data_IF_366603236808
#
_entry.id   IF_366603236808
#
_cell.length_a   1.000
_cell.length_b   1.000
_cell.length_c   1.000
_cell.angle_alpha   90.00
_cell.angle_beta   90.00
_cell.angle_gamma   90.00
#
_symmetry.space_group_name_H-M   'P 1'
#
loop_
_entity.id
_entity.type
_entity.pdbx_description
1 polymer ?
#
# COMPACT_ATOMS: atom_id res chain seq x y z
N UNK A 1 9.71 -16.53 13.08
CA UNK A 1 8.23 -16.56 13.10
C UNK A 1 7.80 -18.09 12.23
N UNK A 2 7.49 -18.76 12.73
CA UNK A 2 7.12 -20.33 11.90
C UNK A 2 5.71 -20.29 11.79
N UNK A 3 4.77 -19.49 11.89
CA UNK A 3 3.51 -19.54 12.47
C UNK A 3 3.23 -21.02 12.89
N UNK A 4 3.59 -21.13 14.09
CA UNK A 4 3.47 -22.57 14.88
C UNK A 4 3.64 -21.60 16.13
N UNK A 5 3.55 -20.44 16.70
CA UNK A 5 3.97 -19.86 17.75
C UNK A 5 2.14 -19.37 18.16
N UNK A 6 2.39 -19.18 19.05
CA UNK A 6 1.00 -18.37 20.29
C UNK A 6 1.04 -17.03 19.78
N UNK A 7 0.17 -17.16 18.68
CA UNK A 7 -0.39 -15.35 18.39
C UNK A 7 -0.76 -14.60 19.28
N UNK A 8 -1.37 -15.41 20.25
CA UNK A 8 -2.06 -14.56 21.65
C UNK A 8 -0.68 -14.30 22.51
N UNK A 9 0.23 -14.91 22.57
CA UNK A 9 1.63 -14.09 23.24
C UNK A 9 2.04 -12.67 22.71
N UNK A 10 1.80 -12.73 21.85
CA UNK A 10 2.32 -11.64 20.99
C UNK A 10 1.15 -10.30 20.60
N UNK A 11 0.13 -10.61 20.59
CA UNK A 11 -1.53 -10.40 20.97
C UNK A 11 -1.14 -9.34 22.26
N UNK A 12 -0.15 -9.10 22.73
CA UNK A 12 0.00 -8.27 23.78
C UNK A 12 0.28 -6.69 23.08
N UNK A 13 0.78 -6.77 21.73
CA UNK A 13 0.59 -5.87 20.82
C UNK A 13 -1.03 -6.23 20.34
N UNK A 14 -2.00 -5.50 20.65
CA UNK A 14 -3.23 -5.91 20.33
C UNK A 14 -3.96 -5.82 18.86
N UNK A 15 -3.35 -6.24 17.70
CA UNK A 15 -3.34 -5.91 16.61
C UNK A 15 -3.17 -7.49 15.82
N UNK A 16 -3.08 -8.42 15.59
CA UNK A 16 -2.85 -9.96 15.18
C UNK A 16 -4.15 -10.40 15.24
N UNK A 17 -4.79 -9.61 13.97
CA UNK A 17 -6.06 -10.00 13.56
C UNK A 17 -5.74 -11.31 12.16
N UNK A 18 -6.90 -12.25 12.42
CA UNK A 18 -6.64 -13.40 11.44
C UNK A 18 -6.80 -12.46 9.87
N UNK A 19 -6.60 -13.05 8.51
CA UNK A 19 -7.74 -12.77 7.82
C UNK A 19 -9.28 -12.38 7.43
N UNK A 20 -10.51 -13.50 8.11
CA UNK A 20 -11.33 -13.15 8.15
C UNK A 20 -11.75 -12.07 8.69
N UNK A 21 -11.23 -11.92 10.16
CA UNK A 21 -11.46 -10.59 10.88
C UNK A 21 -10.79 -9.20 10.36
N UNK A 22 -9.52 -9.30 9.56
CA UNK A 22 -8.86 -8.39 8.89
C UNK A 22 -9.65 -7.80 7.62
N UNK A 23 -10.53 -8.09 7.00
CA UNK A 23 -11.51 -7.89 5.94
C UNK A 23 -13.22 -7.98 6.19
N UNK A 24 -13.38 -8.10 7.54
CA UNK A 24 -14.85 -8.23 7.42
C UNK A 24 -15.09 -6.86 7.68
N UNK A 25 -14.79 -5.81 7.74
CA UNK A 25 -15.44 -4.31 7.40
C UNK A 25 -15.76 -4.43 6.08
N UNK A 26 -14.44 -4.91 5.29
CA UNK A 26 -14.77 -4.60 3.63
C UNK A 26 -15.73 -5.28 3.04
N UNK A 27 -16.06 -6.81 4.01
CA UNK A 27 -17.09 -7.17 3.45
C UNK A 27 -18.58 -6.91 3.73
N UNK A 28 -18.61 -5.90 4.74
CA UNK A 28 -19.97 -5.92 5.39
C UNK A 28 -20.28 -4.51 4.48
N UNK A 29 -19.28 -3.62 4.25
CA UNK A 29 -19.25 -2.18 3.52
C UNK A 29 -19.37 -2.00 2.60
N UNK A 30 -18.62 -3.52 1.70
CA UNK A 30 -18.61 -3.65 0.13
C UNK A 30 -18.00 -2.07 -0.46
N UNK A 31 -16.98 -1.36 -0.41
CA UNK A 31 -16.37 -0.31 -1.35
C UNK A 31 -16.62 -0.53 -2.50
N UNK A 32 -16.38 0.10 -3.32
CA UNK A 32 -15.72 0.20 -4.69
C UNK A 32 -14.28 -0.83 -4.53
N UNK A 33 -13.52 -0.08 -3.93
CA UNK A 33 -11.90 -0.30 -4.06
C UNK A 33 -11.44 -0.27 -2.47
N UNK A 34 -10.80 -1.69 -2.15
CA UNK A 34 -10.30 -1.85 -0.98
C UNK A 34 -8.48 -1.84 -1.43
N UNK A 35 -7.54 -1.69 -0.64
CA UNK A 35 -6.30 -1.61 -0.14
C UNK A 35 -5.97 -3.06 0.02
N UNK A 36 -4.97 -3.61 -0.34
CA UNK A 36 -4.18 -4.98 0.14
C UNK A 36 -2.68 -5.14 0.43
N UNK A 37 -2.39 -4.36 1.70
CA UNK A 37 -0.54 -4.11 1.73
C UNK A 37 -0.23 -5.57 1.60
N UNK A 38 0.96 -5.77 0.62
CA UNK A 38 1.02 -6.95 -0.09
C UNK A 38 2.67 -7.39 0.61
N UNK A 39 2.70 -7.70 1.32
CA UNK A 39 3.91 -8.29 2.19
C UNK A 39 3.75 -8.01 3.59
N UNK A 40 4.86 -8.59 4.60
CA UNK A 40 5.74 -8.68 5.73
C UNK A 40 6.25 -7.44 5.49
N UNK A 41 6.41 -6.51 6.92
CA UNK A 41 7.46 -5.72 6.80
C UNK A 41 7.55 -4.78 8.24
N UNK A 42 9.06 -4.41 8.88
CA UNK A 42 9.10 -3.92 10.25
C UNK A 42 8.66 -2.40 9.95
N UNK A 43 7.92 -1.75 11.34
CA UNK A 43 7.82 -0.40 11.15
C UNK A 43 9.08 0.35 12.29
N UNK A 44 9.02 1.66 11.91
CA UNK A 44 9.90 2.16 12.85
C UNK A 44 9.12 2.70 14.08
N UNK A 45 8.57 2.46 14.20
CA UNK A 45 7.54 2.94 15.12
C UNK A 45 7.33 1.65 16.43
N UNK A 46 8.25 2.08 17.64
CA UNK A 46 8.47 0.83 18.12
C UNK A 46 8.98 -0.51 17.63
N UNK A 47 8.59 -1.57 18.16
CA UNK A 47 8.99 -3.07 17.71
C UNK A 47 7.92 -3.55 17.24
N UNK A 48 7.20 -2.43 15.71
CA UNK A 48 6.43 -3.40 15.10
C UNK A 48 6.71 -4.01 14.20
N UNK A 49 5.52 -4.66 13.98
CA UNK A 49 6.28 -5.74 12.40
C UNK A 49 4.55 -5.76 12.13
N UNK A 50 4.42 -5.10 10.59
CA UNK A 50 3.08 -5.77 9.86
C UNK A 50 3.60 -6.80 9.41
N UNK A 51 2.84 -7.87 9.27
CA UNK A 51 2.60 -9.60 9.05
C UNK A 51 1.41 -9.65 7.80
N UNK A 52 1.95 -9.95 7.03
CA UNK A 52 1.01 -10.49 5.87
C UNK A 52 1.55 -11.74 5.27
N UNK A 53 1.33 -12.85 5.84
CA UNK A 53 1.53 -14.10 5.09
C UNK A 53 1.07 -14.31 3.74
N UNK A 54 1.94 -14.97 2.94
CA UNK A 54 1.28 -15.47 1.32
C UNK A 54 -0.02 -15.87 1.44
N UNK A 55 -0.05 -17.22 2.47
CA UNK A 55 -1.62 -17.61 3.11
C UNK A 55 -2.78 -16.64 3.12
N UNK A 56 -2.35 -15.65 4.45
CA UNK A 56 -3.29 -14.39 4.53
C UNK A 56 -4.11 -13.80 3.26
N UNK A 57 -3.05 -13.33 2.75
CA UNK A 57 -3.38 -12.39 1.29
C UNK A 57 -4.00 -13.33 0.43
N UNK A 58 -3.72 -14.32 0.43
CA UNK A 58 -4.49 -15.19 -0.49
C UNK A 58 -5.37 -15.18 0.05
N UNK A 59 -6.18 -15.61 1.65
CA UNK A 59 -7.40 -15.88 1.82
C UNK A 59 -8.16 -14.20 1.97
N UNK A 60 -7.54 -13.38 2.01
CA UNK A 60 -8.21 -11.55 2.58
C UNK A 60 -8.87 -11.45 0.47
N UNK A 61 -7.76 -11.93 -0.36
CA UNK A 61 -8.28 -11.77 -1.53
C UNK A 61 -9.09 -12.13 -2.15
N UNK A 62 -9.43 -13.49 -1.65
CA UNK A 62 -10.45 -14.17 -1.80
C UNK A 62 -11.65 -14.02 -1.46
N UNK A 63 -11.25 -13.09 -0.44
CA UNK A 63 -12.64 -12.62 0.46
C UNK A 63 -13.74 -11.15 -0.11
N UNK A 64 -12.75 -10.41 -0.58
CA UNK A 64 -12.38 -9.18 -1.00
C UNK A 64 -13.20 -9.43 -2.52
N UNK A 65 -12.59 -10.20 -3.22
CA UNK A 65 -13.35 -10.68 -4.80
C UNK A 65 -14.80 -11.08 -4.51
N UNK A 66 -14.76 -12.49 -3.98
CA UNK A 66 -16.05 -12.81 -3.04
C UNK A 66 -17.01 -11.27 -2.99
N UNK A 67 -16.67 -10.70 -2.60
CA UNK A 67 -17.59 -9.53 -2.04
C UNK A 67 -17.52 -8.17 -3.14
N UNK A 68 -17.47 -8.44 -4.29
CA UNK A 68 -17.34 -7.90 -5.44
C UNK A 68 -16.48 -6.40 -5.73
N UNK A 69 -15.51 -6.49 -4.43
CA UNK A 69 -14.44 -5.44 -4.45
C UNK A 69 -13.11 -5.52 -5.08
N UNK A 70 -12.81 -4.17 -5.34
CA UNK A 70 -11.87 -4.37 -6.17
C UNK A 70 -10.64 -3.95 -5.29
N UNK A 71 -9.70 -5.06 -5.44
CA UNK A 71 -8.19 -4.93 -4.93
C UNK A 71 -7.02 -3.78 -5.59
N UNK A 72 -6.95 -2.98 -4.72
CA UNK A 72 -5.68 -1.81 -5.05
C UNK A 72 -4.33 -2.56 -3.81
N UNK A 73 -2.76 -2.96 -4.75
CA UNK A 73 -2.42 -3.50 -3.71
C UNK A 73 -1.70 -2.43 -3.36
N UNK A 74 -1.51 -2.46 -2.13
CA UNK A 74 -0.32 -1.30 -1.55
C UNK A 74 1.51 -1.93 -1.46
N UNK A 75 2.47 -1.79 -2.34
CA UNK A 75 3.72 -2.38 -1.92
C UNK A 75 4.64 -1.31 -1.69
N UNK A 76 5.02 -1.85 -0.55
CA UNK A 76 6.27 -0.96 0.28
C UNK A 76 7.50 -1.09 -0.14
N UNK A 77 8.03 -2.02 -0.94
CA UNK A 77 9.28 -2.54 -1.54
C UNK A 77 9.36 -3.77 -2.90
N UNK A 78 9.94 -3.72 -3.53
CA UNK A 78 10.12 -4.61 -4.61
C UNK A 78 9.55 -6.07 -4.43
N UNK A 79 10.16 -6.95 -2.80
CA UNK A 79 9.60 -8.17 -2.86
C UNK A 79 7.82 -8.23 -2.94
N UNK A 80 7.87 -7.09 -2.13
CA UNK A 80 5.78 -7.04 -2.08
C UNK A 80 4.84 -7.23 -3.73
N UNK A 81 6.04 -7.22 -4.47
CA UNK A 81 5.40 -6.91 -5.83
C UNK A 81 5.78 -8.02 -6.92
N UNK A 82 6.82 -8.62 -6.38
CA UNK A 82 7.06 -9.90 -6.62
C UNK A 82 5.89 -10.82 -6.58
N UNK A 83 5.37 -11.13 -4.94
CA UNK A 83 4.34 -11.74 -4.35
C UNK A 83 3.09 -11.31 -4.96
N UNK A 84 2.81 -10.33 -5.39
CA UNK A 84 1.80 -9.54 -5.93
C UNK A 84 1.58 -10.30 -7.42
N UNK A 85 2.93 -10.20 -8.13
CA UNK A 85 2.76 -10.91 -9.82
C UNK A 85 2.37 -12.38 -9.74
N UNK A 86 2.99 -13.11 -8.20
CA UNK A 86 2.41 -14.32 -8.43
C UNK A 86 0.80 -14.77 -8.06
N UNK A 87 0.35 -13.57 -6.91
CA UNK A 87 -1.42 -13.76 -6.56
C UNK A 87 -1.63 -13.15 -7.91
N UNK A 88 -1.47 -11.79 -8.86
CA UNK A 88 -2.31 -12.27 -10.12
C UNK A 88 -2.04 -13.76 -10.92
N UNK A 89 -1.10 -14.39 -10.87
CA UNK A 89 -0.74 -15.39 -11.97
C UNK A 89 -1.96 -16.74 -11.16
N UNK A 90 -1.74 -16.25 -10.00
CA UNK A 90 -2.64 -17.46 -9.31
C UNK A 90 -3.94 -17.27 -9.77
N UNK A 91 -4.11 -16.17 -9.98
CA UNK A 91 -5.71 -15.61 -10.35
C UNK A 91 -6.88 -15.18 -8.95
N UNK A 92 -5.88 -15.25 -8.20
CA UNK A 92 -6.29 -14.64 -6.70
C UNK A 92 -6.88 -12.88 -6.98
N UNK A 93 -5.82 -12.39 -7.44
CA UNK A 93 -6.15 -11.25 -7.35
C UNK A 93 -6.28 -10.62 -9.28
N UNK A 94 -7.69 -10.11 -9.53
CA UNK A 94 -7.96 -9.81 -11.14
C UNK A 94 -7.42 -9.05 -11.40
N UNK A 95 -7.17 -9.06 -12.85
CA UNK A 95 -6.56 -7.86 -13.62
C UNK A 95 -8.02 -7.01 -14.56
N UNK A 96 -7.73 -6.02 -14.77
CA UNK A 96 -6.39 -5.21 -14.52
C UNK A 96 -5.88 -4.71 -13.07
N UNK A 97 -4.96 -4.58 -12.68
CA UNK A 97 -4.39 -4.78 -10.91
C UNK A 97 -4.30 -3.26 -11.00
N UNK A 98 -4.52 -2.52 -9.74
CA UNK A 98 -4.14 -1.50 -9.01
C UNK A 98 -3.44 -1.14 -8.11
N UNK A 99 -2.18 -0.50 -8.51
CA UNK A 99 -1.28 -0.81 -7.73
C UNK A 99 -0.81 0.67 -6.79
N UNK A 100 -0.76 0.66 -5.59
CA UNK A 100 -0.25 1.79 -4.92
C UNK A 100 1.76 1.44 -4.66
N UNK A 101 2.45 2.27 -4.98
CA UNK A 101 3.38 2.16 -4.51
C UNK A 101 3.80 3.19 -3.62
N UNK A 102 4.36 2.40 -2.27
CA UNK A 102 4.91 3.30 -1.14
C UNK A 102 5.63 3.32 -0.97
N UNK A 103 6.08 5.11 -0.98
CA UNK A 103 7.63 5.67 -0.79
C UNK A 103 7.92 6.21 0.49
N UNK A 104 9.31 6.00 1.10
CA UNK A 104 9.69 6.46 2.39
C UNK A 104 8.92 5.94 2.99
N UNK A 105 8.32 5.03 3.40
CA UNK A 105 7.79 4.68 4.71
C UNK A 105 8.53 3.67 5.48
N UNK A 106 9.41 4.28 6.91
CA UNK A 106 10.58 3.38 7.19
C UNK A 106 10.61 2.25 7.54
N UNK A 107 11.58 1.84 6.65
CA UNK A 107 12.19 0.63 6.67
C UNK A 107 11.30 -0.14 5.22
N UNK A 108 10.66 0.21 4.57
CA UNK A 108 10.21 -0.02 3.39
C UNK A 108 11.15 0.31 2.18
N UNK A 109 10.44 0.56 0.89
CA UNK A 109 11.03 1.48 -0.13
C UNK A 109 11.67 2.96 0.45
N UNK A 110 12.72 3.24 0.07
CA UNK A 110 13.15 5.05 0.45
C UNK A 110 13.00 5.30 -0.53
N UNK A 111 12.46 6.58 -0.23
CA UNK A 111 11.95 7.88 -1.01
C UNK A 111 13.33 8.47 -2.11
N UNK A 112 14.10 7.56 -2.57
CA UNK A 112 14.87 7.78 -3.65
C UNK A 112 14.37 7.98 -5.61
N UNK A 113 15.02 8.13 -6.37
CA UNK A 113 14.50 7.77 -7.36
C UNK A 113 14.78 6.91 -8.02
N UNK A 114 16.16 6.37 -7.21
CA UNK A 114 16.50 5.21 -7.52
C UNK A 114 15.55 3.77 -7.55
N UNK A 115 15.60 3.49 -6.24
CA UNK A 115 14.42 2.78 -5.99
C UNK A 115 13.14 3.01 -6.35
N UNK A 116 12.36 4.02 -6.42
CA UNK A 116 11.22 4.62 -6.97
C UNK A 116 11.41 3.88 -8.40
N UNK A 117 12.14 3.84 -9.37
CA UNK A 117 12.35 3.35 -10.65
C UNK A 117 12.22 1.81 -10.37
N UNK A 118 12.78 1.36 -9.90
CA UNK A 118 12.77 -0.36 -9.38
C UNK A 118 11.92 -0.83 -8.75
N UNK A 119 10.96 0.47 -8.46
CA UNK A 119 9.67 0.07 -8.00
C UNK A 119 8.56 0.12 -8.65
N UNK A 120 8.56 1.13 -10.04
CA UNK A 120 7.59 1.16 -11.25
C UNK A 120 8.52 0.07 -12.04
N UNK A 121 9.19 -0.47 -12.51
CA UNK A 121 10.01 -1.79 -13.26
C UNK A 121 9.28 -2.75 -12.96
N UNK A 122 8.97 -3.07 -11.71
CA UNK A 122 8.68 -3.96 -11.10
C UNK A 122 6.93 -4.02 -11.01
N UNK A 123 6.10 -3.01 -11.42
CA UNK A 123 5.29 -3.44 -11.79
C UNK A 123 4.44 -4.18 -12.38
N UNK A 124 3.16 -5.48 -12.25
CA UNK A 124 2.71 -6.35 -13.19
C UNK A 124 2.43 -5.42 -14.26
N UNK A 125 2.74 -6.04 -15.31
CA UNK A 125 2.33 -5.42 -16.65
C UNK A 125 1.10 -5.20 -17.33
N UNK A 126 -0.06 -5.71 -16.57
CA UNK A 126 -1.56 -5.06 -17.28
C UNK A 126 -1.88 -4.32 -15.32
N UNK A 127 -1.08 -3.62 -15.19
CA UNK A 127 -1.40 -2.57 -14.11
C UNK A 127 -1.76 -1.07 -14.55
N UNK A 128 -2.24 -0.33 -14.00
CA UNK A 128 -2.48 0.86 -13.03
C UNK A 128 -1.42 1.09 -12.22
N UNK A 129 -0.93 2.03 -11.96
CA UNK A 129 0.02 2.31 -10.95
C UNK A 129 -0.29 3.77 -10.17
N UNK A 130 -0.12 3.93 -8.86
CA UNK A 130 -0.41 5.00 -8.53
C UNK A 130 0.57 5.24 -7.72
N UNK A 131 1.56 6.33 -7.15
CA UNK A 131 3.15 6.60 -6.08
C UNK A 131 2.58 7.71 -5.29
N UNK A 132 3.17 7.40 -3.88
CA UNK A 132 3.15 8.77 -3.32
C UNK A 132 4.39 8.76 -2.27
N UNK A 133 4.65 9.38 -1.83
CA UNK A 133 6.18 10.24 -0.85
C UNK A 133 5.75 10.54 0.22
N UNK A 134 6.34 10.18 1.54
CA UNK A 134 5.98 10.51 3.01
C UNK A 134 6.03 11.92 3.04
N UNK A 135 5.66 12.53 3.62
CA UNK A 135 6.11 14.18 4.64
C UNK A 135 6.11 15.06 3.59
N UNK A 136 8.05 15.28 3.81
CA UNK A 136 7.79 16.89 2.59
C UNK A 136 8.14 16.17 1.02
N UNK A 137 8.31 15.33 0.58
CA UNK A 137 8.27 14.55 -0.77
C UNK A 137 7.13 14.21 -0.91
N UNK A 138 5.69 14.61 -0.45
CA UNK A 138 4.90 14.27 -1.23
C UNK A 138 4.79 14.81 -2.74
N UNK A 139 4.97 16.21 -2.17
CA UNK A 139 4.43 16.92 -3.72
C UNK A 139 5.55 16.84 -5.08
N UNK A 140 7.19 16.34 -4.40
CA UNK A 140 7.76 15.53 -5.20
C UNK A 140 7.31 14.36 -6.07
N UNK A 141 6.60 13.51 -4.90
CA UNK A 141 6.36 12.53 -6.06
C UNK A 141 5.25 12.29 -6.85
N UNK A 142 4.52 13.45 -6.34
CA UNK A 142 3.41 13.86 -7.56
C UNK A 142 3.93 14.02 -8.97
N UNK A 143 4.74 15.00 -8.76
CA UNK A 143 5.72 15.36 -10.06
C UNK A 143 6.09 13.63 -10.74
N UNK A 144 6.90 12.84 -9.54
CA UNK A 144 7.74 11.78 -10.44
C UNK A 144 6.96 10.89 -10.73
N UNK A 145 5.76 10.83 -9.97
CA UNK A 145 4.90 9.33 -10.77
C UNK A 145 4.40 10.06 -11.76
N UNK A 146 4.13 10.95 -11.67
CA UNK A 146 3.21 11.18 -13.74
C UNK A 146 4.61 11.22 -14.23
N UNK A 147 5.86 11.41 -14.50
CA UNK A 147 6.32 11.63 -15.21
C UNK A 147 6.85 9.83 -15.70
N UNK A 148 6.45 9.03 -14.86
CA UNK A 148 6.42 7.34 -14.84
C UNK A 148 5.61 7.04 -15.03
N UNK A 149 4.61 7.93 -15.26
CA UNK A 149 3.54 7.25 -15.89
C UNK A 149 2.27 6.84 -15.08
N UNK A 150 2.72 7.06 -14.07
CA UNK A 150 1.13 6.69 -12.82
C UNK A 150 0.30 7.81 -12.46
N UNK A 151 -0.23 7.54 -11.56
CA UNK A 151 -1.01 8.17 -11.10
C UNK A 151 -0.93 8.46 -9.53
N UNK A 152 -1.58 9.71 -8.72
CA UNK A 152 -0.90 9.97 -8.18
C UNK A 152 -2.35 10.10 -6.57
N UNK A 153 -1.17 9.63 -5.38
CA UNK A 153 -2.16 9.83 -3.88
C UNK A 153 -1.69 10.86 -3.34
N UNK A 154 -2.45 11.64 -2.52
CA UNK A 154 -1.82 12.63 -1.44
C UNK A 154 -2.85 12.79 -0.67
N UNK A 155 -2.72 13.09 0.44
CA UNK A 155 -3.44 13.37 2.00
C UNK A 155 -2.80 13.94 3.04
N UNK A 156 -3.44 13.94 4.50
CA UNK A 156 -2.81 13.70 5.46
C UNK A 156 -2.58 12.62 6.15
N UNK A 157 -2.53 11.38 5.97
CA UNK A 157 -2.23 10.65 6.15
C UNK A 157 -0.68 10.50 5.93
N UNK A 158 -0.12 11.02 4.57
CA UNK A 158 0.83 10.76 4.01
C UNK A 158 1.63 12.25 4.46
N UNK A 159 1.32 13.32 5.14
CA UNK A 159 1.62 14.97 4.75
C UNK A 159 0.70 15.37 5.77
N UNK A 160 1.03 16.57 6.63
CA UNK A 160 0.48 17.08 7.26
C UNK A 160 0.86 18.82 7.03
N UNK A 161 1.61 19.10 5.96
CA UNK A 161 1.75 20.26 5.84
C UNK A 161 1.69 21.16 4.47
N UNK A 162 0.41 21.54 4.21
CA UNK A 162 0.83 22.57 3.23
C UNK A 162 2.32 23.47 2.53
N UNK A 163 2.92 24.18 3.68
CA UNK A 163 4.85 24.57 3.38
C UNK A 163 5.08 24.87 4.68
N UNK A 164 6.12 24.71 5.15
CA UNK A 164 6.65 24.72 6.17
C UNK A 164 6.03 25.59 7.40
N UNK A 165 5.84 25.33 8.64
CA UNK A 165 5.07 25.59 9.62
C UNK A 165 3.47 25.92 9.23
N UNK A 166 2.68 25.93 8.05
CA UNK A 166 1.68 25.69 7.95
C UNK A 166 1.20 24.52 7.66
N UNK A 167 -0.16 24.14 8.52
CA UNK A 167 -0.99 22.75 8.02
C UNK A 167 -1.79 22.89 6.91
N UNK A 168 -1.97 21.80 6.48
CA UNK A 168 -2.59 21.39 4.93
C UNK A 168 -4.43 21.29 5.92
N UNK A 169 -4.84 21.15 4.65
CA UNK A 169 -6.08 20.17 4.41
C UNK A 169 -6.39 19.47 3.29
N UNK A 170 -6.72 18.13 3.53
CA UNK A 170 -6.57 17.69 1.93
C UNK A 170 -7.41 17.53 0.95
N UNK A 171 -8.28 18.85 1.39
CA UNK A 171 -8.45 20.12 -0.30
C UNK A 171 -6.95 20.78 -0.42
N UNK A 172 -6.21 21.61 0.40
CA UNK A 172 -5.63 21.96 -0.40
C UNK A 172 -4.24 21.04 -1.17
N UNK A 173 -4.03 20.35 -0.24
CA UNK A 173 -3.34 19.04 -0.97
C UNK A 173 -3.45 18.49 -2.68
N UNK A 174 -4.98 18.26 -2.76
CA UNK A 174 -5.35 17.63 -3.65
C UNK A 174 -5.13 19.43 -4.69
N UNK A 175 -5.64 20.15 -4.45
CA UNK A 175 -5.40 21.22 -5.29
C UNK A 175 -4.14 21.73 -5.58
N UNK A 176 -3.46 21.16 -5.20
CA UNK A 176 -1.52 21.55 -5.13
C UNK A 176 -1.24 20.28 -5.84
N UNK A 177 -1.50 19.26 -6.00
CA UNK A 177 -1.01 18.16 -6.49
C UNK A 177 -1.61 18.42 -7.97
N UNK A 178 -2.93 18.64 -7.97
CA UNK A 178 -3.82 18.88 -9.54
C UNK A 178 -2.83 19.93 -10.81
N UNK A 179 -2.16 20.87 -9.64
CA UNK A 179 -1.80 21.89 -10.59
C UNK A 179 -0.28 21.37 -11.11
N UNK A 180 0.20 20.70 -10.54
CA UNK A 180 1.51 19.73 -10.63
C UNK A 180 1.44 18.48 -11.89
N UNK A 181 0.09 17.82 -12.24
CA UNK A 181 -0.17 16.88 -12.95
C UNK A 181 -0.37 17.90 -14.00
#
# INVERSE_FOLDING_TARGET
FDGTEDMTRMAAISDMCGAEERVAHIVECRPEICTLDCGTMNFNEADYVMVNTPGMLRDMAKRMTAAGVRIEIEAFETGHLWLAKELVKEGVIPEPVLVQLCMGVPWGAPDDLNTFMAMVNNVPASSHFSAFGRARNEMAYVAAATIAGGNVRVGLEDNLWLEKGVLATNAQLVERAATIV
#
